data_IF_787580755935
#
_entry.id   IF_787580755935
#
_cell.length_a   1.000
_cell.length_b   1.000
_cell.length_c   1.000
_cell.angle_alpha   90.00
_cell.angle_beta   90.00
_cell.angle_gamma   90.00
#
_symmetry.space_group_name_H-M   'P 1'
#
loop_
_entity.id
_entity.type
_entity.pdbx_description
1 polymer ?
#
# COMPACT_ATOMS: atom_id res chain seq x y z
N UNK A 1 -26.39 2.83 5.56
CA UNK A 1 -26.05 0.73 5.64
C UNK A 1 -24.25 0.97 5.60
N UNK A 2 -23.68 1.24 6.81
CA UNK A 2 -22.67 1.89 6.33
C UNK A 2 -21.51 0.73 6.49
N UNK A 3 -20.91 0.48 5.01
CA UNK A 3 -20.16 -0.34 5.04
C UNK A 3 -18.58 0.46 4.94
N UNK A 4 -17.41 -0.44 4.02
CA UNK A 4 -16.29 0.08 4.38
C UNK A 4 -16.29 1.08 2.98
N UNK A 5 -15.97 2.06 2.61
CA UNK A 5 -15.97 2.82 1.85
C UNK A 5 -14.38 2.88 1.39
N UNK A 6 -13.17 2.63 1.53
CA UNK A 6 -12.02 2.90 1.63
C UNK A 6 -11.31 1.27 2.13
N UNK A 7 -10.45 1.25 1.37
CA UNK A 7 -9.29 -0.09 1.96
C UNK A 7 -7.77 0.26 1.88
N UNK A 8 -7.03 0.80 2.96
CA UNK A 8 -5.10 1.00 2.82
C UNK A 8 -4.61 0.05 3.39
N UNK A 9 -3.28 -0.13 2.00
CA UNK A 9 -2.69 -1.42 3.09
C UNK A 9 -0.91 -0.44 2.53
N UNK A 10 -0.18 -1.42 2.89
CA UNK A 10 0.89 -1.10 2.76
C UNK A 10 1.68 -2.43 1.93
N UNK A 11 2.29 -2.06 0.67
CA UNK A 11 2.98 -2.81 -0.20
C UNK A 11 4.58 -2.53 -0.40
N UNK A 12 4.68 -3.94 -0.37
CA UNK A 12 6.23 -3.73 -1.62
C UNK A 12 6.36 -2.73 -2.32
N UNK A 13 7.62 -2.36 -2.84
CA UNK A 13 7.72 -1.76 -3.99
C UNK A 13 7.58 -2.45 -5.07
N UNK A 14 7.96 -4.61 -5.36
CA UNK A 14 7.82 -5.50 -6.30
C UNK A 14 6.73 -5.52 -6.45
N UNK A 15 5.77 -5.25 -5.75
CA UNK A 15 4.05 -5.68 -5.71
C UNK A 15 3.32 -4.76 -5.67
N UNK A 16 3.76 -3.67 -5.88
CA UNK A 16 2.86 -2.25 -6.51
C UNK A 16 1.96 -2.73 -7.66
N UNK A 17 2.99 -2.56 -8.59
CA UNK A 17 2.03 -2.81 -10.39
C UNK A 17 1.04 -3.82 -9.92
N UNK A 18 1.38 -5.01 -8.99
CA UNK A 18 -0.02 -6.05 -8.88
C UNK A 18 -0.95 -5.15 -8.29
N UNK A 19 -1.10 -4.25 -7.25
CA UNK A 19 -1.82 -3.70 -6.23
C UNK A 19 -2.51 -2.55 -7.39
N UNK A 20 -1.84 -1.97 -8.49
CA UNK A 20 -2.44 -0.63 -9.23
C UNK A 20 -3.45 -1.73 -10.35
N UNK A 21 -2.80 -2.80 -10.47
CA UNK A 21 -3.91 -3.48 -11.34
C UNK A 21 -5.12 -3.57 -10.45
N UNK A 22 -5.35 -4.37 -9.50
CA UNK A 22 -6.64 -4.27 -8.75
C UNK A 22 -7.47 -2.59 -8.35
N UNK A 23 -6.94 -1.56 -9.04
CA UNK A 23 -7.57 -0.37 -8.40
C UNK A 23 -6.74 0.32 -7.21
N UNK A 24 -5.44 0.17 -6.86
CA UNK A 24 -5.04 0.70 -5.81
C UNK A 24 -4.28 1.80 -6.16
N UNK A 25 -4.36 2.88 -5.39
CA UNK A 25 -3.57 4.11 -5.67
C UNK A 25 -1.98 4.07 -5.09
N UNK A 26 -1.27 4.49 -5.41
CA UNK A 26 -0.03 5.21 -4.35
C UNK A 26 -0.07 6.54 -4.02
N UNK A 27 -0.44 6.73 -2.48
CA UNK A 27 -0.60 7.85 -1.65
C UNK A 27 0.22 8.57 -0.75
N UNK A 28 1.50 7.57 -0.36
CA UNK A 28 2.67 8.26 0.21
C UNK A 28 3.51 6.51 0.10
N UNK A 29 5.22 7.23 0.73
CA UNK A 29 6.23 6.06 1.09
C UNK A 29 6.75 6.00 2.37
N UNK A 30 6.81 5.01 2.67
CA UNK A 30 7.41 4.43 4.32
C UNK A 30 8.57 3.61 4.09
N UNK A 31 9.78 4.16 5.11
CA UNK A 31 10.93 3.57 5.44
C UNK A 31 10.47 2.83 6.51
N UNK A 32 10.88 1.57 6.59
CA UNK A 32 10.71 0.39 7.95
C UNK A 32 12.19 -0.51 8.18
N UNK A 33 12.30 -0.58 9.39
CA UNK A 33 13.75 -1.01 9.50
C UNK A 33 13.18 -2.21 9.99
N UNK A 34 13.63 -3.43 9.21
CA UNK A 34 13.43 -5.15 9.40
C UNK A 34 14.47 -5.68 9.89
N UNK A 35 14.38 -6.18 10.90
CA UNK A 35 16.12 -7.22 11.01
C UNK A 35 17.06 -6.09 10.98
N UNK A 36 17.27 -5.08 11.18
CA UNK A 36 18.26 -3.91 11.53
C UNK A 36 18.47 -3.60 9.49
N UNK A 37 17.51 -3.89 8.35
CA UNK A 37 17.85 -3.58 7.34
C UNK A 37 16.47 -2.50 7.07
N UNK A 38 16.92 -1.29 6.42
CA UNK A 38 16.15 -0.36 6.06
C UNK A 38 15.49 -1.03 4.85
N UNK A 39 14.15 -0.80 4.58
CA UNK A 39 13.29 -1.30 3.50
C UNK A 39 11.86 -0.21 3.42
N UNK A 40 11.99 0.05 2.07
CA UNK A 40 10.80 0.96 1.30
C UNK A 40 9.80 0.41 1.24
N UNK A 41 8.92 0.89 1.10
CA UNK A 41 6.95 0.40 1.20
C UNK A 41 6.50 1.45 0.75
N UNK A 42 5.69 1.41 -0.38
CA UNK A 42 4.61 2.61 -0.11
C UNK A 42 3.29 1.73 0.03
N UNK A 43 2.40 2.93 0.70
CA UNK A 43 1.26 2.61 1.09
C UNK A 43 0.09 3.59 0.07
N UNK A 44 -0.79 2.38 -0.13
CA UNK A 44 -2.08 2.69 -1.22
C UNK A 44 -3.11 2.07 -0.73
N UNK A 45 -3.58 2.89 -1.14
CA UNK A 45 -5.71 2.86 -1.18
C UNK A 45 -6.56 2.55 -2.06
N UNK A 46 -7.76 2.35 -1.85
CA UNK A 46 -8.76 2.59 -3.00
C UNK A 46 -10.19 2.20 -2.15
N UNK A 47 -10.81 3.35 -2.97
CA UNK A 47 -12.11 3.26 -2.61
C UNK A 47 -12.83 1.88 -2.83
N UNK A 48 -14.16 1.60 -2.50
CA UNK A 48 -15.05 0.47 -2.41
C UNK A 48 -16.42 0.39 -3.60
#
# INVERSE_FOLDING_TARGET
>A
MDGIDELTLISSLTAQGFYERLGYQAVAAETRTIDGTSIEFVVMDKEL
#
